data_IF_967457456956
#
_entry.id   IF_967457456956
#
_cell.length_a   1.000
_cell.length_b   1.000
_cell.length_c   1.000
_cell.angle_alpha   90.00
_cell.angle_beta   90.00
_cell.angle_gamma   90.00
#
_symmetry.space_group_name_H-M   'P 1'
#
loop_
_entity.id
_entity.type
_entity.pdbx_description
1 polymer ?
#
# COMPACT_ATOMS: atom_id res chain seq x y z
N UNK A 1 -12.38 -13.61 10.83
CA UNK A 1 -12.11 -12.40 10.14
C UNK A 1 -10.48 -11.93 10.12
N UNK A 2 -10.05 -12.18 8.41
CA UNK A 2 -8.62 -12.33 8.28
C UNK A 2 -7.86 -10.53 7.87
N UNK A 3 -6.92 -9.91 8.63
CA UNK A 3 -6.71 -9.05 8.62
C UNK A 3 -4.99 -8.87 8.09
N UNK A 4 -4.93 -8.02 6.57
CA UNK A 4 -3.69 -8.72 6.29
C UNK A 4 -2.89 -7.10 6.68
N UNK A 5 -1.88 -6.49 6.93
CA UNK A 5 -1.03 -5.23 7.27
C UNK A 5 0.09 -5.39 6.37
N UNK A 6 0.39 -4.49 5.18
CA UNK A 6 1.39 -4.69 4.68
C UNK A 6 2.22 -3.31 5.10
N UNK A 7 3.32 -3.71 5.63
CA UNK A 7 4.64 -2.26 5.78
C UNK A 7 4.55 -0.76 5.37
N UNK A 8 6.08 -0.68 5.41
CA UNK A 8 6.03 0.02 4.54
C UNK A 8 6.36 -0.01 3.16
N UNK A 9 5.24 0.74 2.23
CA UNK A 9 5.51 0.14 0.60
C UNK A 9 6.57 1.34 -0.12
N UNK A 10 7.74 0.92 0.16
CA UNK A 10 8.77 1.89 -0.19
C UNK A 10 9.34 2.10 -1.93
N UNK A 11 8.92 3.35 -2.12
CA UNK A 11 9.29 3.53 -3.14
C UNK A 11 9.19 2.36 -4.98
N UNK A 12 9.82 2.72 -5.97
CA UNK A 12 9.48 1.54 -6.94
C UNK A 12 10.03 0.39 -6.62
N UNK A 13 10.34 -0.66 -6.01
CA UNK A 13 10.64 -2.14 -5.52
C UNK A 13 9.68 -2.00 -4.50
N UNK A 14 8.93 -1.35 -3.29
CA UNK A 14 7.82 -1.50 -2.85
C UNK A 14 6.64 -1.51 -3.63
N UNK A 15 6.52 -0.79 -4.36
CA UNK A 15 5.42 -0.54 -5.55
C UNK A 15 4.88 -2.01 -6.35
N UNK A 16 6.42 -2.36 -6.89
CA UNK A 16 5.96 -3.36 -7.76
C UNK A 16 5.65 -5.33 -6.79
N UNK A 17 6.34 -4.85 -5.91
CA UNK A 17 5.79 -6.05 -4.73
C UNK A 17 4.40 -6.14 -4.26
N UNK A 18 3.89 -4.66 -3.90
CA UNK A 18 2.77 -4.49 -3.69
C UNK A 18 1.60 -5.05 -5.54
N UNK A 19 2.04 -5.02 -5.88
CA UNK A 19 1.05 -4.83 -7.03
C UNK A 19 1.00 -6.15 -7.98
N UNK A 20 1.76 -6.89 -6.86
CA UNK A 20 1.90 -8.50 -7.18
C UNK A 20 1.57 -9.32 -6.06
N UNK A 21 2.19 -9.14 -5.20
CA UNK A 21 1.68 -9.69 -3.74
C UNK A 21 0.13 -9.49 -3.09
N UNK A 22 -0.10 -8.21 -3.02
CA UNK A 22 -1.20 -8.09 -2.36
C UNK A 22 -2.61 -8.88 -3.12
N UNK A 23 -2.74 -8.60 -4.51
CA UNK A 23 -4.35 -9.15 -4.84
C UNK A 23 -3.98 -11.05 -4.69
N UNK A 24 -2.60 -11.48 -4.55
CA UNK A 24 -2.44 -12.85 -4.33
C UNK A 24 -2.94 -13.11 -3.20
N UNK A 25 -2.22 -12.46 -2.23
CA UNK A 25 -2.49 -12.71 -0.69
C UNK A 25 -3.67 -12.80 -0.38
N UNK A 26 -4.58 -11.37 -0.78
CA UNK A 26 -6.04 -11.19 -0.45
C UNK A 26 -6.41 -12.28 -0.58
N UNK A 27 -6.55 -13.09 -2.23
CA UNK A 27 -7.58 -14.05 -2.94
C UNK A 27 -7.15 -15.58 -1.85
N UNK A 28 -5.61 -15.96 -1.73
CA UNK A 28 -4.98 -17.09 -1.04
C UNK A 28 -5.53 -17.27 0.39
N UNK A 29 -5.26 -16.14 1.03
CA UNK A 29 -6.25 -16.35 2.40
C UNK A 29 -7.31 -15.29 2.91
N UNK A 30 -8.07 -15.63 2.49
CA UNK A 30 -9.45 -15.13 2.31
C UNK A 30 -9.48 -13.80 3.43
N UNK A 31 -8.77 -12.54 2.79
CA UNK A 31 -7.97 -11.30 3.62
C UNK A 31 -9.64 -10.48 3.17
N UNK A 32 -10.30 -10.20 4.73
CA UNK A 32 -11.32 -9.27 5.11
C UNK A 32 -11.21 -8.11 4.57
N UNK A 33 -9.94 -7.62 5.35
CA UNK A 33 -9.37 -6.08 5.23
C UNK A 33 -8.21 -6.17 5.34
N UNK A 34 -7.47 -5.82 4.48
CA UNK A 34 -6.34 -4.59 4.32
C UNK A 34 -5.80 -3.51 4.33
N UNK A 35 -4.88 -2.98 4.99
CA UNK A 35 -4.45 -1.86 5.32
C UNK A 35 -2.81 -1.90 4.78
N UNK A 36 -2.44 -0.69 4.08
CA UNK A 36 -1.28 -0.86 3.69
C UNK A 36 -0.37 0.69 4.37
N UNK A 37 0.63 0.59 4.65
CA UNK A 37 1.61 2.05 4.93
C UNK A 37 1.90 2.55 3.53
N UNK A 38 1.58 3.54 2.79
CA UNK A 38 1.75 3.93 2.03
C UNK A 38 3.10 4.85 2.13
N UNK A 39 3.41 5.27 3.05
CA UNK A 39 4.34 7.19 3.52
C UNK A 39 5.60 6.97 2.68
N UNK A 40 6.50 5.73 2.21
CA UNK A 40 7.60 6.05 1.14
C UNK A 40 7.23 5.70 -0.28
N UNK A 41 6.04 5.43 -0.58
CA UNK A 41 5.72 5.39 -2.03
C UNK A 41 5.73 6.09 -2.68
N UNK A 42 5.90 7.38 -2.75
CA UNK A 42 6.40 8.34 -3.82
C UNK A 42 7.84 8.85 -3.90
N UNK A 43 8.82 7.44 -4.47
CA UNK A 43 10.03 7.57 -4.67
C UNK A 43 11.29 7.47 -3.17
N UNK A 44 10.43 6.77 -2.31
CA UNK A 44 11.02 7.47 -0.44
C UNK A 44 10.44 8.04 0.19
N UNK A 45 9.32 9.19 0.13
CA UNK A 45 9.03 9.92 1.01
C UNK A 45 7.75 10.43 0.39
N UNK A 46 6.53 10.18 1.17
CA UNK A 46 5.40 10.33 0.45
C UNK A 46 4.10 9.56 -0.29
N UNK A 47 3.59 9.89 -0.49
CA UNK A 47 2.37 9.20 -1.80
C UNK A 47 1.93 10.47 -2.27
N UNK A 48 1.08 9.92 -3.73
CA UNK A 48 1.10 10.76 -4.78
C UNK A 48 -0.82 10.10 -5.01
N UNK A 49 -2.22 11.16 -5.31
CA UNK A 49 -2.78 10.43 -5.55
C UNK A 49 -2.78 9.44 -6.24
N UNK A 50 -2.13 8.99 -7.85
CA UNK A 50 -2.16 8.30 -8.15
C UNK A 50 -1.27 6.87 -7.80
N UNK A 51 -0.48 7.27 -6.84
CA UNK A 51 -0.31 6.08 -5.78
C UNK A 51 -1.25 5.48 -4.98
N UNK A 52 -2.04 6.07 -4.55
CA UNK A 52 -2.98 5.66 -3.57
C UNK A 52 -4.38 5.10 -3.87
N UNK A 53 -4.40 5.40 -5.47
CA UNK A 53 -5.67 4.54 -6.39
C UNK A 53 -4.83 3.01 -6.58
N UNK A 54 -3.69 3.01 -6.79
CA UNK A 54 -2.75 2.20 -7.30
C UNK A 54 -3.05 0.94 -5.70
N UNK A 55 -2.43 1.22 -5.03
CA UNK A 55 -3.31 0.08 -3.50
C UNK A 55 -4.90 0.33 -2.95
N UNK A 56 -5.51 0.74 -3.51
CA UNK A 56 -6.51 0.49 -3.01
C UNK A 56 -7.24 -0.49 -4.78
N UNK A 57 -6.89 -0.19 -5.71
CA UNK A 57 -6.80 -0.91 -7.62
C UNK A 57 -6.20 -2.54 -7.06
N UNK A 58 -4.99 -2.61 -5.94
CA UNK A 58 -4.47 -3.90 -5.29
C UNK A 58 -5.27 -5.14 -4.44
N UNK A 59 -6.38 -4.02 -3.72
CA UNK A 59 -6.89 -4.16 -2.55
C UNK A 59 -6.72 -4.14 -1.08
N UNK A 60 -6.24 -2.94 -1.37
CA UNK A 60 -6.24 -1.77 -0.21
C UNK A 60 -7.43 -1.65 0.02
N UNK A 61 -7.88 -1.62 1.30
CA UNK A 61 -8.75 -0.47 1.88
C UNK A 61 -8.99 0.48 2.74
N UNK A 62 -8.19 1.13 3.13
CA UNK A 62 -7.03 1.97 3.94
C UNK A 62 -5.82 1.75 3.40
N UNK A 63 -5.37 3.10 3.14
CA UNK A 63 -3.83 3.36 3.21
C UNK A 63 -3.47 4.42 4.38
N UNK A 64 -2.58 3.94 5.39
CA UNK A 64 -1.42 4.29 6.33
C UNK A 64 -0.84 5.69 6.11
N UNK A 65 -0.22 6.36 6.72
CA UNK A 65 0.64 7.37 6.56
C UNK A 65 1.86 7.38 8.09
N UNK A 66 2.29 7.83 7.87
CA UNK A 66 3.27 8.53 9.36
C UNK A 66 4.47 9.74 9.29
N UNK A 67 5.44 9.63 9.12
CA UNK A 67 5.80 11.49 9.08
C UNK A 67 6.12 11.87 7.61
N UNK A 68 6.28 10.91 6.76
CA UNK A 68 6.62 11.86 5.14
C UNK A 68 5.30 12.22 4.87
N UNK A 69 4.04 12.10 5.48
CA UNK A 69 2.86 12.12 4.88
C UNK A 69 2.52 13.68 4.01
N UNK A 70 3.19 14.63 4.25
CA UNK A 70 3.30 15.74 3.46
C UNK A 70 4.61 16.12 2.56
N UNK A 71 5.24 15.28 1.97
CA UNK A 71 6.42 15.35 1.10
C UNK A 71 6.14 15.10 -0.11
N UNK A 72 5.00 14.78 -0.22
CA UNK A 72 4.02 15.25 -2.12
C UNK A 72 3.31 16.34 -1.97
N UNK A 73 3.38 17.44 -3.17
CA UNK A 73 2.90 18.67 -3.29
C UNK A 73 1.43 18.04 -4.06
#
# INVERSE_FOLDING_TARGET
MNILFVGFVYGRPGRRAAAHLIPQLVAQHAIDFCVVNGENSAGGFGITAKIGQKFHAYGADVITMGDHVWDQK
#
